data_IF_061052618161
#
_entry.id   IF_061052618161
#
_cell.length_a   1.000
_cell.length_b   1.000
_cell.length_c   1.000
_cell.angle_alpha   90.00
_cell.angle_beta   90.00
_cell.angle_gamma   90.00
#
_symmetry.space_group_name_H-M   'P 1'
#
loop_
_entity.id
_entity.type
_entity.pdbx_description
1 polymer ?
#
# COMPACT_ATOMS: atom_id res chain seq x y z
N UNK A 1 -24.82 -43.54 -5.12
CA UNK A 1 -24.58 -42.38 -4.68
C UNK A 1 -24.40 -41.36 -6.13
N UNK A 2 -25.03 -40.57 -6.19
CA UNK A 2 -25.75 -39.51 -6.99
C UNK A 2 -24.04 -38.57 -7.39
N UNK A 3 -24.15 -38.00 -9.07
CA UNK A 3 -23.11 -37.21 -9.16
C UNK A 3 -23.62 -35.46 -8.51
N UNK A 4 -24.91 -35.75 -7.99
CA UNK A 4 -24.59 -34.17 -7.17
C UNK A 4 -23.86 -34.52 -5.55
N UNK A 5 -24.13 -35.58 -5.17
CA UNK A 5 -23.27 -35.74 -4.20
C UNK A 5 -21.72 -35.70 -4.21
N UNK A 6 -21.37 -35.95 -5.57
CA UNK A 6 -19.57 -35.85 -5.56
C UNK A 6 -19.60 -34.54 -6.08
N UNK A 7 -20.45 -34.04 -6.65
CA UNK A 7 -19.90 -32.34 -7.02
C UNK A 7 -20.00 -31.44 -5.74
N UNK A 8 -21.17 -32.00 -4.92
CA UNK A 8 -20.86 -31.03 -3.70
C UNK A 8 -20.01 -31.20 -2.96
N UNK A 9 -19.41 -32.34 -2.36
CA UNK A 9 -18.38 -32.99 -2.03
C UNK A 9 -16.55 -32.20 -2.65
N UNK A 10 -17.04 -32.02 -3.97
CA UNK A 10 -15.78 -31.73 -4.57
C UNK A 10 -15.71 -30.04 -4.11
N UNK A 11 -17.17 -29.29 -3.74
CA UNK A 11 -16.95 -28.03 -3.84
C UNK A 11 -16.92 -26.96 -2.27
N UNK A 12 -16.55 -27.97 -1.31
CA UNK A 12 -16.39 -27.90 -0.22
C UNK A 12 -14.91 -27.38 -0.43
N UNK A 13 -15.27 -25.55 -0.40
CA UNK A 13 -13.97 -24.53 -0.12
C UNK A 13 -12.79 -25.50 0.59
N UNK A 14 -11.59 -25.48 0.06
CA UNK A 14 -10.82 -25.90 1.43
C UNK A 14 -10.62 -24.60 1.93
N UNK A 15 -10.67 -24.96 3.33
CA UNK A 15 -9.67 -23.59 4.07
C UNK A 15 -8.46 -23.16 3.98
N UNK A 16 -8.41 -22.07 3.60
CA UNK A 16 -6.68 -21.47 3.39
C UNK A 16 -6.41 -21.13 4.44
N UNK A 17 -4.85 -21.10 5.04
CA UNK A 17 -4.56 -20.25 6.01
C UNK A 17 -3.01 -20.04 5.41
N UNK A 18 -2.94 -18.56 5.25
CA UNK A 18 -1.76 -18.12 4.60
C UNK A 18 -0.52 -17.46 6.08
N UNK A 19 0.73 -18.46 6.03
CA UNK A 19 1.93 -17.82 6.96
C UNK A 19 2.99 -17.48 5.73
N UNK A 20 3.25 -15.75 6.42
CA UNK A 20 4.24 -15.82 5.36
C UNK A 20 5.68 -15.55 6.24
N UNK A 21 6.62 -16.49 5.70
CA UNK A 21 7.86 -16.93 6.78
C UNK A 21 8.89 -15.68 5.95
N UNK A 22 9.61 -14.46 6.75
CA UNK A 22 10.96 -13.96 6.48
C UNK A 22 11.56 -14.80 7.01
N UNK A 23 12.19 -14.99 5.96
CA UNK A 23 13.60 -15.99 5.84
C UNK A 23 14.80 -15.30 6.86
N UNK A 24 14.62 -13.83 7.04
CA UNK A 24 16.32 -12.91 7.30
C UNK A 24 15.60 -11.97 8.16
N UNK A 25 15.58 -12.47 9.03
CA UNK A 25 15.25 -11.00 10.19
C UNK A 25 17.08 -9.96 9.68
N UNK A 26 17.23 -9.12 8.97
CA UNK A 26 17.74 -8.32 8.56
C UNK A 26 17.69 -7.13 8.83
N UNK A 27 19.29 -6.63 8.36
CA UNK A 27 19.15 -4.56 8.65
C UNK A 27 19.09 -3.80 7.55
N UNK A 28 18.28 -4.65 6.20
CA UNK A 28 18.03 -3.88 5.31
C UNK A 28 17.59 -2.69 5.38
N UNK A 29 16.90 -1.81 5.74
CA UNK A 29 16.48 -0.76 6.03
C UNK A 29 17.02 -0.34 7.37
N UNK A 30 18.08 -0.42 8.05
CA UNK A 30 18.97 0.37 8.93
C UNK A 30 19.70 1.40 8.36
N UNK A 31 19.39 2.64 8.96
CA UNK A 31 19.82 4.06 8.48
C UNK A 31 18.90 4.72 7.72
N UNK A 32 17.95 3.75 7.40
CA UNK A 32 16.89 4.55 6.71
C UNK A 32 15.17 5.06 8.14
N UNK A 33 14.74 5.78 6.92
CA UNK A 33 13.53 6.75 7.88
C UNK A 33 12.34 6.75 6.41
N UNK A 34 11.19 5.62 7.44
CA UNK A 34 9.91 5.53 6.25
C UNK A 34 8.91 6.36 6.92
N UNK A 35 7.85 6.39 6.43
CA UNK A 35 6.79 7.33 5.97
C UNK A 35 5.77 6.74 5.40
N UNK A 36 4.92 6.14 6.34
CA UNK A 36 3.98 5.47 5.92
C UNK A 36 2.32 5.76 6.04
N UNK A 37 2.10 6.54 5.33
CA UNK A 37 0.84 7.07 5.18
C UNK A 37 -0.35 5.55 5.24
N UNK A 38 -1.94 6.18 6.37
CA UNK A 38 -2.61 4.75 6.70
C UNK A 38 -2.23 3.75 7.26
N UNK A 39 -0.74 4.08 7.86
CA UNK A 39 0.25 3.18 8.90
C UNK A 39 -0.37 2.48 10.00
N UNK A 40 -1.86 2.76 10.18
CA UNK A 40 -1.93 2.33 12.07
C UNK A 40 -2.74 1.07 11.51
N UNK A 41 -3.32 0.25 10.73
CA UNK A 41 -3.63 -0.54 10.49
C UNK A 41 -3.45 -0.97 8.68
N UNK A 42 -4.33 -2.23 8.76
CA UNK A 42 -3.87 -3.33 7.63
C UNK A 42 -2.45 -3.24 6.77
N UNK A 43 -2.77 -2.90 5.60
CA UNK A 43 -1.38 -2.62 4.63
C UNK A 43 -0.20 -2.10 5.15
N UNK A 44 -0.30 -1.01 5.64
CA UNK A 44 0.23 0.00 6.21
C UNK A 44 0.57 -0.57 7.61
N UNK A 45 0.10 -0.91 8.38
CA UNK A 45 0.64 -1.09 9.52
C UNK A 45 1.80 -1.95 9.51
N UNK A 46 0.91 -3.26 8.18
CA UNK A 46 2.39 -4.64 8.62
C UNK A 46 3.35 -3.89 7.77
N UNK A 47 3.60 -3.06 6.84
CA UNK A 47 4.84 -2.55 5.93
C UNK A 47 5.57 -1.49 6.82
N UNK A 48 4.70 -0.95 7.92
CA UNK A 48 5.04 -0.50 8.88
C UNK A 48 6.21 -1.15 10.17
N UNK A 49 5.48 -2.16 10.29
CA UNK A 49 6.12 -2.76 11.38
C UNK A 49 7.41 -4.62 10.42
N UNK A 50 7.07 -4.15 9.50
CA UNK A 50 7.94 -5.18 8.70
C UNK A 50 9.39 -4.27 8.62
N UNK A 51 9.13 -3.00 8.10
CA UNK A 51 10.37 -1.78 8.02
C UNK A 51 10.86 -1.81 9.48
N UNK A 52 10.25 -1.86 10.72
CA UNK A 52 10.69 -1.76 12.00
C UNK A 52 11.73 -2.67 12.00
N UNK A 53 10.91 -3.96 11.74
CA UNK A 53 11.67 -5.36 12.03
C UNK A 53 13.33 -5.21 11.36
N UNK A 54 13.30 -4.49 10.08
CA UNK A 54 14.29 -4.46 9.12
C UNK A 54 15.38 -3.36 9.71
N UNK A 55 15.23 -2.62 10.61
CA UNK A 55 16.01 -1.90 11.18
C UNK A 55 15.46 -0.26 10.95
N UNK A 56 14.53 -0.19 10.38
CA UNK A 56 13.78 1.64 9.65
C UNK A 56 13.88 2.01 11.07
N UNK A 57 13.93 3.38 11.25
CA UNK A 57 12.77 4.61 11.88
C UNK A 57 11.44 4.36 10.80
N UNK A 58 10.24 4.26 11.46
CA UNK A 58 9.12 4.36 11.27
C UNK A 58 8.34 5.41 11.27
N UNK A 59 7.73 6.34 10.38
CA UNK A 59 6.61 7.28 10.85
C UNK A 59 5.32 7.03 10.45
N UNK A 60 4.42 6.31 11.14
CA UNK A 60 3.29 5.94 10.61
C UNK A 60 2.40 7.47 10.75
N UNK A 61 1.67 7.67 9.63
CA UNK A 61 0.94 9.06 9.31
C UNK A 61 -0.97 8.21 9.50
N UNK A 62 -2.02 9.25 9.63
CA UNK A 62 -3.05 8.83 9.79
C UNK A 62 -3.93 9.63 10.40
N UNK A 63 -5.07 9.74 10.55
CA UNK A 63 -6.00 11.01 10.52
C UNK A 63 -6.39 10.25 11.87
N UNK A 64 -6.46 9.10 12.46
CA UNK A 64 -7.25 8.19 13.47
C UNK A 64 -6.00 7.92 14.70
N UNK A 65 -6.11 9.07 15.75
CA UNK A 65 -4.68 9.04 16.54
C UNK A 65 -4.73 7.63 17.38
N UNK A 66 -5.90 7.46 17.98
CA UNK A 66 -5.95 6.46 18.77
C UNK A 66 -5.38 4.72 17.73
N UNK A 67 -6.07 4.57 16.86
CA UNK A 67 -5.06 3.85 16.23
C UNK A 67 -3.32 3.55 15.69
N UNK A 68 -3.30 5.22 15.56
CA UNK A 68 -1.61 5.16 15.74
C UNK A 68 -1.26 4.77 16.79
N UNK A 69 -1.46 5.34 17.88
CA UNK A 69 -1.21 5.24 19.46
C UNK A 69 -1.01 3.55 19.86
N UNK A 70 -2.14 3.09 19.53
CA UNK A 70 -1.66 1.45 19.55
C UNK A 70 -1.14 1.14 18.34
N UNK A 71 -0.58 1.33 17.21
CA UNK A 71 0.32 0.52 15.90
C UNK A 71 2.03 1.23 17.24
N UNK A 72 2.01 1.70 17.77
CA UNK A 72 3.60 2.05 18.43
C UNK A 72 3.20 1.64 19.78
N UNK A 73 2.92 1.24 20.56
CA UNK A 73 2.55 0.57 21.68
C UNK A 73 3.73 -0.54 21.71
N UNK A 74 4.41 -1.24 22.86
CA UNK A 74 5.38 -2.18 22.90
C UNK A 74 6.66 -2.10 21.52
N UNK A 75 6.59 -0.95 20.93
CA UNK A 75 7.72 -0.04 20.63
C UNK A 75 8.96 0.72 20.61
N UNK A 76 10.21 1.22 20.20
CA UNK A 76 10.63 1.73 20.78
C UNK A 76 10.51 3.24 20.25
N UNK A 77 10.59 4.04 21.11
CA UNK A 77 9.21 5.43 20.76
C UNK A 77 10.77 6.30 19.88
N UNK A 78 11.42 6.37 20.14
CA UNK A 78 12.50 7.10 19.02
C UNK A 78 12.78 6.65 17.89
N UNK A 79 12.09 5.01 17.37
CA UNK A 79 12.28 4.47 16.01
C UNK A 79 10.85 3.71 15.73
N UNK A 80 9.99 4.12 16.29
CA UNK A 80 8.37 4.00 15.69
C UNK A 80 7.69 4.93 16.56
N UNK A 81 6.81 6.30 15.02
CA UNK A 81 6.53 7.50 15.72
C UNK A 81 5.08 7.36 15.14
N UNK A 82 4.19 8.43 15.52
CA UNK A 82 2.86 8.61 14.50
C UNK A 82 3.23 10.01 14.35
N UNK A 83 2.19 10.67 13.28
CA UNK A 83 2.14 12.10 12.69
C UNK A 83 0.29 12.11 12.18
N UNK A 84 0.15 12.63 12.96
CA UNK A 84 -1.65 12.93 13.07
C UNK A 84 -1.70 13.80 12.16
N UNK A 85 -2.15 13.17 10.73
CA UNK A 85 -2.28 13.65 9.32
C UNK A 85 -3.83 13.35 8.33
N UNK A 86 -4.96 14.05 8.05
CA UNK A 86 -5.71 13.75 7.36
C UNK A 86 -5.04 13.88 5.92
N UNK A 87 -4.63 12.59 5.25
CA UNK A 87 -3.81 12.87 3.86
C UNK A 87 -4.95 13.51 2.45
N UNK A 88 -6.19 13.05 3.09
CA UNK A 88 -7.14 14.01 1.84
C UNK A 88 -7.13 15.39 2.60
N UNK A 89 -6.69 16.22 3.44
CA UNK A 89 -6.49 17.44 3.91
C UNK A 89 -4.88 18.21 3.00
N UNK A 90 -4.73 18.87 1.86
CA UNK A 90 -3.60 19.15 0.83
C UNK A 90 -2.77 20.24 2.46
N UNK A 91 -3.44 20.69 3.13
CA UNK A 91 -2.76 21.72 3.89
C UNK A 91 -1.93 21.38 5.06
N UNK A 92 -2.85 20.31 5.08
CA UNK A 92 -2.10 19.09 6.43
C UNK A 92 -0.47 18.43 6.01
N UNK A 93 -0.82 18.01 4.55
CA UNK A 93 0.11 17.57 3.45
C UNK A 93 1.12 18.55 3.70
N UNK A 94 1.15 20.21 3.76
CA UNK A 94 1.54 21.21 3.33
C UNK A 94 2.46 21.85 4.40
N UNK A 95 1.79 21.51 5.53
CA UNK A 95 2.37 21.76 7.17
C UNK A 95 2.83 20.59 7.95
N UNK A 96 1.98 19.51 8.79
CA UNK A 96 2.09 19.08 9.02
C UNK A 96 2.82 17.77 8.64
N UNK A 97 2.93 16.51 7.26
CA UNK A 97 3.29 15.81 6.38
C UNK A 97 4.66 16.46 6.21
N UNK A 98 4.85 17.43 5.60
CA UNK A 98 6.47 18.27 5.32
C UNK A 98 6.99 18.49 6.90
N UNK A 99 6.76 18.99 7.57
CA UNK A 99 7.39 18.81 8.61
C UNK A 99 7.79 17.46 9.21
N UNK A 100 7.06 16.31 9.05
CA UNK A 100 7.62 15.27 9.36
C UNK A 100 8.66 14.58 8.29
N UNK A 101 8.38 14.77 7.01
CA UNK A 101 9.91 14.65 6.05
C UNK A 101 10.85 15.12 6.74
N UNK A 102 10.74 16.22 6.71
CA UNK A 102 12.04 17.06 7.00
C UNK A 102 12.71 16.35 8.41
N UNK A 103 11.67 16.94 9.75
CA UNK A 103 12.11 16.62 10.87
C UNK A 103 12.84 15.17 11.52
N UNK A 104 11.94 14.12 10.77
CA UNK A 104 13.05 12.93 10.60
C UNK A 104 13.65 12.40 9.42
N UNK A 105 14.00 13.64 8.44
CA UNK A 105 14.75 13.14 7.58
C UNK A 105 14.80 11.37 6.63
N UNK A 106 13.10 11.62 6.70
CA UNK A 106 12.69 10.81 5.73
C UNK A 106 13.14 10.36 3.86
N UNK A 107 13.72 9.29 4.24
CA UNK A 107 14.23 8.87 2.75
C UNK A 107 13.19 7.26 1.84
N UNK A 108 12.04 7.43 2.70
CA UNK A 108 11.08 6.39 1.83
C UNK A 108 9.93 6.49 2.23
N UNK A 109 9.43 6.87 1.21
CA UNK A 109 7.69 7.18 1.47
C UNK A 109 6.92 5.88 1.12
N UNK A 110 5.62 5.49 1.68
CA UNK A 110 5.02 4.54 1.24
C UNK A 110 3.60 5.50 1.40
N UNK A 111 2.96 5.60 0.06
CA UNK A 111 1.80 5.92 -0.06
C UNK A 111 0.44 4.56 -0.13
N UNK A 112 0.45 4.64 1.29
CA UNK A 112 -0.43 3.68 1.48
C UNK A 112 -2.14 3.94 2.28
N UNK A 113 -2.11 5.26 2.46
CA UNK A 113 -3.45 5.32 2.62
C UNK A 113 -4.89 5.58 1.28
N UNK A 114 -5.53 5.06 1.70
CA UNK A 114 -6.25 5.03 1.01
C UNK A 114 -7.74 4.72 1.66
N UNK A 115 -9.66 5.19 0.74
CA UNK A 115 -10.68 5.04 1.10
C UNK A 115 -11.15 4.13 0.24
N UNK A 116 -11.92 3.31 0.51
CA UNK A 116 -12.45 2.24 -0.40
C UNK A 116 -14.23 2.17 -0.79
N UNK A 117 -15.09 2.61 -1.68
CA UNK A 117 -16.37 2.74 -1.81
C UNK A 117 -17.13 1.53 -2.78
N UNK A 118 -17.82 0.68 -2.48
CA UNK A 118 -18.55 0.19 -3.54
C UNK A 118 -19.76 0.24 -3.76
N UNK A 119 -20.11 1.72 -4.09
CA UNK A 119 -21.35 1.86 -4.57
C UNK A 119 -21.37 1.86 -6.36
N UNK A 120 -22.64 1.62 -6.66
CA UNK A 120 -23.24 1.01 -8.05
C UNK A 120 -22.75 2.76 -8.90
N UNK A 121 -22.24 2.23 -9.91
CA UNK A 121 -21.76 4.04 -10.69
C UNK A 121 -22.79 4.87 -10.63
N UNK A 122 -24.32 4.09 -10.86
CA UNK A 122 -25.55 5.30 -11.04
C UNK A 122 -25.81 6.32 -9.98
N UNK A 123 -25.16 5.09 -8.67
CA UNK A 123 -25.39 6.24 -7.22
C UNK A 123 -24.29 6.65 -6.89
N UNK A 124 -23.32 6.93 -7.49
CA UNK A 124 -22.11 7.66 -6.71
C UNK A 124 -22.19 9.46 -6.92
N UNK A 125 -22.41 9.97 -6.08
CA UNK A 125 -22.12 11.58 -6.16
C UNK A 125 -21.34 12.10 -5.93
N UNK A 126 -21.16 13.50 -6.26
CA UNK A 126 -20.01 14.26 -6.28
C UNK A 126 -19.22 14.09 -4.67
N UNK A 127 -19.84 13.71 -3.51
CA UNK A 127 -19.05 13.88 -2.18
C UNK A 127 -18.35 12.87 -1.97
N UNK A 128 -19.21 11.57 -2.62
CA UNK A 128 -18.50 10.04 -2.72
C UNK A 128 -16.97 10.28 -3.45
N UNK A 129 -17.03 10.77 -4.89
CA UNK A 129 -16.20 11.15 -5.80
C UNK A 129 -14.97 11.81 -5.12
N UNK A 130 -15.78 12.87 -4.46
CA UNK A 130 -14.15 13.90 -3.97
C UNK A 130 -13.78 13.14 -2.89
N UNK A 131 -14.12 12.60 -2.01
CA UNK A 131 -13.56 12.04 -0.89
C UNK A 131 -13.07 10.68 -1.09
N UNK A 132 -13.12 9.98 -1.97
CA UNK A 132 -12.35 8.81 -2.77
C UNK A 132 -11.10 9.52 -3.70
N UNK A 133 -11.11 10.25 -4.44
CA UNK A 133 -9.94 10.94 -4.89
C UNK A 133 -9.29 11.58 -4.65
N UNK A 134 -9.91 12.66 -3.34
CA UNK A 134 -8.84 13.42 -2.65
C UNK A 134 -7.92 12.70 -1.81
N UNK A 135 -8.56 11.27 -1.24
CA UNK A 135 -7.98 10.33 -0.23
C UNK A 135 -6.71 9.36 -1.39
N UNK A 136 -7.27 9.19 -1.97
CA UNK A 136 -6.29 7.45 -3.00
C UNK A 136 -5.31 8.29 -3.77
N UNK A 137 -5.54 9.93 -4.54
CA UNK A 137 -4.97 10.70 -5.38
C UNK A 137 -4.65 11.72 -5.38
N UNK A 138 -5.48 12.88 -4.98
CA UNK A 138 -4.24 14.03 -4.84
C UNK A 138 -4.26 14.06 -2.99
N UNK A 139 -4.17 12.98 -2.16
CA UNK A 139 -3.33 13.16 -1.47
C UNK A 139 -2.25 12.82 -1.68
N UNK A 140 -1.88 11.04 -2.17
CA UNK A 140 -0.96 10.82 -2.63
C UNK A 140 -0.26 11.53 -3.90
N UNK A 141 -0.55 12.49 -4.35
CA UNK A 141 -0.19 13.41 -5.48
C UNK A 141 0.85 14.37 -4.77
N UNK A 142 0.14 14.90 -3.48
CA UNK A 142 0.59 15.67 -2.80
C UNK A 142 2.13 15.47 -1.56
N UNK A 143 1.60 14.37 -1.37
CA UNK A 143 2.69 13.72 -0.15
C UNK A 143 3.54 13.32 -0.91
N UNK A 144 3.76 12.87 -2.34
CA UNK A 144 5.15 12.36 -3.33
C UNK A 144 5.92 13.78 -3.48
N UNK A 145 4.89 15.00 -4.00
CA UNK A 145 5.28 16.45 -4.02
C UNK A 145 6.26 16.74 -2.98
N UNK A 146 5.64 16.67 -1.95
CA UNK A 146 6.59 17.19 -0.57
C UNK A 146 7.71 16.28 -0.44
N UNK A 147 7.50 14.83 -0.37
CA UNK A 147 8.47 14.06 -0.44
C UNK A 147 10.03 14.36 -1.38
N UNK A 148 9.17 14.28 -2.80
CA UNK A 148 10.56 14.70 -3.62
C UNK A 148 11.50 16.27 -3.49
N UNK A 149 10.62 17.30 -3.01
CA UNK A 149 10.82 18.15 -2.75
C UNK A 149 12.08 18.28 -1.88
N UNK A 150 11.68 17.77 -0.59
CA UNK A 150 12.85 17.60 0.63
C UNK A 150 14.32 16.95 0.21
N UNK A 151 14.12 15.54 -0.76
CA UNK A 151 14.78 14.87 -1.03
C UNK A 151 15.64 16.01 -1.89
N UNK A 152 15.39 16.10 -3.07
CA UNK A 152 16.14 17.09 -4.21
C UNK A 152 16.43 18.14 -3.66
N UNK A 153 16.36 19.24 -2.50
CA UNK A 153 16.68 20.09 -1.47
C UNK A 153 18.31 19.39 -1.02
N UNK A 154 18.12 18.58 -0.02
CA UNK A 154 19.69 17.51 -0.27
C UNK A 154 20.36 17.06 -0.56
N UNK A 155 19.74 16.68 -1.80
CA UNK A 155 20.25 15.94 -3.03
C UNK A 155 20.49 14.85 -2.52
N UNK A 156 19.56 13.79 -1.87
CA UNK A 156 19.61 12.86 -1.21
C UNK A 156 18.86 12.11 -2.24
N UNK A 157 18.82 10.16 -2.53
CA UNK A 157 18.31 9.41 -3.08
C UNK A 157 16.96 8.95 -1.65
N UNK A 158 16.15 8.62 -2.93
CA UNK A 158 15.18 8.77 -2.06
C UNK A 158 14.21 7.35 -2.45
N UNK A 159 13.12 6.59 -1.95
CA UNK A 159 12.18 5.70 -2.43
C UNK A 159 10.63 5.93 -2.22
N UNK A 160 9.84 5.81 -3.39
CA UNK A 160 8.50 6.05 -2.98
C UNK A 160 7.70 4.69 -3.38
N UNK A 161 6.81 3.93 -2.76
CA UNK A 161 5.97 3.05 -2.74
C UNK A 161 4.50 3.15 -3.08
N UNK A 162 4.21 3.30 -3.63
CA UNK A 162 2.30 3.44 -3.79
C UNK A 162 1.63 2.52 -4.21
N UNK A 163 1.03 2.04 -2.92
CA UNK A 163 -0.08 1.03 -3.34
C UNK A 163 -1.27 1.39 -3.96
N UNK A 164 -1.06 0.43 -5.11
CA UNK A 164 -2.32 0.46 -5.95
C UNK A 164 -3.10 -0.19 -5.89
N UNK A 165 -3.99 -0.52 -6.81
CA UNK A 165 -4.83 -1.72 -6.58
C UNK A 165 -4.66 -2.63 -8.28
N UNK A 166 -4.82 -4.00 -8.63
CA UNK A 166 -5.70 -4.42 -10.13
C UNK A 166 -6.63 -4.13 -10.31
N UNK A 167 -7.21 -3.14 -9.41
CA UNK A 167 -8.47 -2.69 -10.06
C UNK A 167 -7.62 -1.14 -10.51
N UNK A 168 -6.87 -0.36 -10.69
CA UNK A 168 -6.07 0.61 -11.40
C UNK A 168 -5.07 -0.02 -12.54
N UNK A 169 -5.52 -1.06 -13.11
CA UNK A 169 -4.65 -2.06 -14.21
C UNK A 169 -5.89 -2.70 -15.20
N UNK A 170 -7.46 -3.13 -14.50
CA UNK A 170 -8.42 -3.54 -14.83
C UNK A 170 -9.48 -2.93 -15.31
N UNK A 171 -10.60 -2.66 -16.25
CA UNK A 171 -11.53 -1.61 -16.45
C UNK A 171 -12.37 -2.04 -15.19
N UNK A 172 -12.78 -0.96 -14.38
CA UNK A 172 -14.16 -0.76 -13.92
C UNK A 172 -14.48 0.39 -13.81
N UNK A 173 -16.27 0.33 -12.97
CA UNK A 173 -16.46 1.63 -13.39
C UNK A 173 -16.54 2.24 -11.78
N UNK A 174 -15.63 2.16 -10.82
CA UNK A 174 -15.95 2.93 -9.47
C UNK A 174 -14.77 4.22 -9.58
N UNK A 175 -15.57 4.76 -8.70
CA UNK A 175 -14.21 6.11 -8.72
C UNK A 175 -12.96 6.02 -7.84
N UNK A 176 -13.31 4.35 -6.98
CA UNK A 176 -12.14 3.79 -6.39
C UNK A 176 -10.90 3.37 -7.68
N UNK A 177 -11.91 2.57 -9.04
CA UNK A 177 -10.87 2.40 -9.65
C UNK A 177 -10.08 3.50 -10.55
N UNK A 178 -11.12 4.40 -10.52
CA UNK A 178 -10.81 5.60 -11.21
C UNK A 178 -9.33 6.31 -10.37
N UNK A 179 -9.62 6.29 -9.29
CA UNK A 179 -8.20 6.88 -8.39
C UNK A 179 -7.12 5.85 -8.46
N UNK A 180 -7.30 4.60 -8.27
CA UNK A 180 -6.37 3.94 -8.45
C UNK A 180 -5.75 3.51 -9.87
N UNK A 181 -6.11 3.65 -10.95
CA UNK A 181 -5.46 4.09 -12.61
C UNK A 181 -5.01 5.50 -12.60
N UNK A 182 -5.46 6.22 -11.62
CA UNK A 182 -4.87 7.96 -11.65
C UNK A 182 -3.32 7.35 -10.97
N UNK A 183 -2.73 7.12 -9.54
CA UNK A 183 -2.03 6.47 -9.19
C UNK A 183 -1.19 6.06 -9.85
N UNK A 184 -1.46 4.67 -11.00
CA UNK A 184 -0.41 4.04 -12.10
C UNK A 184 0.05 4.51 -12.86
N UNK A 185 -0.53 5.64 -13.23
CA UNK A 185 -0.22 6.69 -14.04
C UNK A 185 0.89 7.81 -13.53
N UNK A 186 0.71 7.89 -12.38
CA UNK A 186 1.74 8.70 -11.38
C UNK A 186 2.82 8.15 -11.17
N UNK A 187 2.58 7.05 -11.56
CA UNK A 187 3.82 5.97 -10.55
C UNK A 187 4.93 5.85 -11.56
N UNK A 188 4.15 5.36 -12.75
CA UNK A 188 4.83 5.64 -14.14
C UNK A 188 5.51 6.62 -14.29
N UNK A 189 5.34 7.99 -14.79
CA UNK A 189 5.10 9.32 -15.00
C UNK A 189 6.60 9.59 -13.66
N UNK A 190 6.29 9.91 -12.59
CA UNK A 190 7.27 10.41 -11.48
C UNK A 190 8.36 9.15 -11.52
N UNK A 191 8.59 8.10 -11.30
CA UNK A 191 9.56 7.30 -11.90
C UNK A 191 10.33 7.70 -12.79
N UNK A 192 10.03 8.01 -13.99
CA UNK A 192 10.85 8.26 -15.43
C UNK A 192 11.32 9.86 -14.81
N UNK A 193 10.21 10.36 -14.40
CA UNK A 193 11.11 12.58 -13.88
C UNK A 193 11.79 12.10 -12.97
N UNK A 194 11.48 11.81 -12.20
CA UNK A 194 12.35 11.71 -10.49
C UNK A 194 13.86 11.07 -10.63
N UNK A 195 13.79 9.74 -11.46
CA UNK A 195 15.17 8.73 -11.90
C UNK A 195 16.19 9.85 -12.13
N UNK A 196 16.47 10.52 -12.17
CA UNK A 196 17.47 11.49 -12.23
C UNK A 196 18.01 12.52 -10.98
N UNK A 197 17.01 12.58 -10.25
CA UNK A 197 17.37 13.07 -8.85
C UNK A 197 17.97 12.23 -7.78
N UNK A 198 17.94 10.55 -8.35
CA UNK A 198 18.28 9.73 -7.22
C UNK A 198 16.88 8.78 -6.38
N UNK A 199 15.70 9.56 -7.09
CA UNK A 199 14.48 9.12 -6.27
C UNK A 199 13.97 8.02 -7.68
N UNK A 200 13.70 7.10 -6.72
CA UNK A 200 12.82 5.91 -7.38
C UNK A 200 11.52 5.93 -7.04
N UNK A 201 10.52 6.03 -7.67
CA UNK A 201 9.10 5.84 -7.85
C UNK A 201 8.47 4.36 -8.18
N UNK A 202 8.26 3.21 -7.34
CA UNK A 202 7.24 1.69 -7.74
C UNK A 202 6.18 1.94 -7.16
N UNK A 203 5.11 0.98 -7.33
CA UNK A 203 4.19 0.58 -6.55
C UNK A 203 4.00 -1.05 -6.99
N UNK A 204 3.15 -1.13 -6.11
CA UNK A 204 1.75 -2.36 -5.71
C UNK A 204 0.56 -2.73 -6.02
N UNK A 205 0.47 -3.38 -7.07
CA UNK A 205 -0.94 -3.55 -7.03
C UNK A 205 -1.30 -4.81 -6.91
N UNK A 206 -2.39 -4.55 -5.62
CA UNK A 206 -2.97 -5.43 -4.62
C UNK A 206 -3.91 -6.34 -5.37
N UNK A 207 -4.32 -7.50 -5.61
CA UNK A 207 -5.71 -7.95 -5.40
C UNK A 207 -6.56 -7.50 -3.77
N UNK A 208 -7.30 -8.65 -3.97
CA UNK A 208 -8.22 -8.42 -2.48
C UNK A 208 -6.88 -8.79 -1.35
N UNK A 209 -7.14 -8.22 -0.62
CA UNK A 209 -6.19 -8.51 0.68
C UNK A 209 -7.24 -8.50 2.00
N UNK A 210 -7.01 -9.33 2.98
CA UNK A 210 -7.44 -9.47 4.38
C UNK A 210 -6.88 -8.41 5.28
N UNK A 211 -7.96 -7.43 5.32
CA UNK A 211 -7.75 -6.13 6.11
C UNK A 211 -8.95 -5.58 6.30
N UNK A 212 -8.71 -4.86 7.43
CA UNK A 212 -10.23 -3.58 8.06
C UNK A 212 -10.60 -3.17 7.03
N UNK A 213 -10.31 -2.40 5.90
CA UNK A 213 -10.79 -1.72 5.14
C UNK A 213 -12.06 -2.64 4.16
N UNK A 214 -11.56 -4.17 3.73
CA UNK A 214 -12.72 -5.12 3.29
C UNK A 214 -13.16 -5.42 4.41
N UNK A 215 -12.97 -5.86 5.73
CA UNK A 215 -13.46 -6.05 6.94
C UNK A 215 -13.71 -8.16 6.82
N UNK A 216 -12.30 -7.70 6.13
CA UNK A 216 -12.09 -9.24 6.45
C UNK A 216 -10.93 -9.67 7.70
N UNK A 217 -10.75 -10.72 8.09
CA UNK A 217 -9.53 -11.05 9.14
C UNK A 217 -8.75 -11.53 8.70
N UNK A 218 -7.73 -11.47 8.84
CA UNK A 218 -6.18 -12.33 8.46
C UNK A 218 -6.21 -13.82 8.83
N UNK A 219 -6.74 -14.17 10.07
CA UNK A 219 -6.67 -15.04 10.70
C UNK A 219 -8.47 -15.88 10.40
N UNK A 220 -8.80 -15.53 9.14
CA UNK A 220 -10.18 -16.33 8.88
C UNK A 220 -9.74 -17.22 7.74
N UNK A 221 -11.10 -18.10 7.26
CA UNK A 221 -10.87 -18.52 5.77
C UNK A 221 -10.32 -17.60 4.66
N UNK A 222 -9.55 -17.79 3.97
CA UNK A 222 -9.16 -17.04 3.12
C UNK A 222 -9.46 -17.40 1.84
N UNK A 223 -9.92 -18.71 1.62
CA UNK A 223 -10.65 -19.08 0.60
C UNK A 223 -11.53 -18.04 -0.54
N UNK A 224 -10.73 -18.04 -1.81
CA UNK A 224 -11.27 -17.02 -2.99
C UNK A 224 -11.69 -17.47 -4.12
N UNK A 225 -12.72 -17.19 -4.78
CA UNK A 225 -12.82 -17.23 -6.44
C UNK A 225 -12.71 -16.49 -7.03
N UNK A 226 -12.12 -15.53 -6.62
CA UNK A 226 -11.90 -13.87 -7.41
C UNK A 226 -10.06 -13.76 -7.99
N UNK A 227 -9.16 -14.65 -7.20
CA UNK A 227 -8.39 -15.07 -7.39
C UNK A 227 -7.72 -16.24 -8.00
N UNK A 228 -7.10 -16.42 -9.17
CA UNK A 228 -6.56 -18.16 -9.91
C UNK A 228 -5.91 -18.45 -9.00
N UNK A 229 -5.35 -18.09 -7.70
CA UNK A 229 -4.75 -19.09 -7.12
C UNK A 229 -5.20 -19.67 -5.81
N UNK A 230 -6.89 -19.30 -5.32
CA UNK A 230 -7.88 -19.67 -4.89
C UNK A 230 -7.78 -18.84 -3.73
N UNK A 231 -7.30 -17.98 -3.48
CA UNK A 231 -7.29 -17.29 -1.76
C UNK A 231 -7.23 -15.66 -2.10
N UNK A 232 -7.58 -15.08 -0.88
CA UNK A 232 -7.38 -13.66 -0.46
C UNK A 232 -5.82 -13.55 -0.23
N UNK A 233 -5.23 -12.37 -0.57
CA UNK A 233 -3.88 -11.96 0.63
C UNK A 233 -3.56 -11.73 1.55
N UNK A 234 -2.72 -11.95 2.32
CA UNK A 234 -2.56 -11.29 3.66
C UNK A 234 -1.52 -10.16 3.51
N UNK A 235 -1.40 -9.31 4.77
CA UNK A 235 -1.13 -8.05 4.70
C UNK A 235 0.74 -8.02 4.52
N UNK A 236 0.92 -8.83 5.13
CA UNK A 236 2.29 -9.38 5.55
C UNK A 236 3.26 -9.91 3.80
N UNK A 237 2.21 -10.21 2.99
CA UNK A 237 2.80 -10.49 1.60
C UNK A 237 3.20 -9.07 0.88
N UNK A 238 2.44 -8.10 1.40
CA UNK A 238 2.08 -6.93 0.79
C UNK A 238 3.46 -6.11 1.06
N UNK A 239 3.55 -6.14 2.44
CA UNK A 239 4.66 -5.59 2.92
C UNK A 239 5.83 -6.09 2.63
N UNK A 240 6.43 -7.44 2.14
CA UNK A 240 7.35 -8.03 1.74
C UNK A 240 7.91 -7.45 0.53
N UNK A 241 6.60 -7.39 -0.38
CA UNK A 241 7.03 -6.47 -1.86
C UNK A 241 7.71 -4.94 -1.06
N UNK A 242 6.81 -4.58 -0.40
CA UNK A 242 7.14 -3.18 -0.16
C UNK A 242 8.67 -2.80 0.46
N UNK A 243 8.82 -3.80 1.15
CA UNK A 243 10.73 -4.21 1.46
C UNK A 243 11.03 -4.56 0.58
N UNK A 244 11.26 -4.81 -0.19
CA UNK A 244 11.83 -5.45 -1.57
C UNK A 244 12.17 -4.03 -2.62
N UNK A 245 11.01 -3.33 -2.71
CA UNK A 245 10.85 -1.72 -3.78
C UNK A 245 11.45 -0.45 -2.56
N UNK A 246 11.43 -0.95 -1.55
CA UNK A 246 12.23 0.12 -0.87
C UNK A 246 13.78 -0.24 -0.44
N UNK A 247 14.26 -1.10 -0.12
CA UNK A 247 15.08 -1.21 -0.54
C UNK A 247 16.14 -1.34 -1.42
N UNK A 248 17.67 -1.16 -1.19
CA UNK A 248 18.22 -1.15 -2.57
C UNK A 248 18.66 -2.32 -3.71
N UNK A 249 17.94 -3.66 -3.35
CA UNK A 249 17.80 -4.25 -4.30
C UNK A 249 17.02 -4.15 -5.32
N UNK A 250 15.75 -3.62 -5.41
CA UNK A 250 15.24 -2.65 -6.34
C UNK A 250 15.84 -1.38 -6.89
N UNK A 251 16.75 -1.14 -6.41
CA UNK A 251 17.79 0.02 -6.88
C UNK A 251 17.33 0.45 -8.77
N UNK A 252 17.35 -0.61 -9.68
CA UNK A 252 17.11 -0.39 -11.25
C UNK A 252 16.02 -0.22 -10.89
N UNK A 253 15.14 -0.53 -10.45
CA UNK A 253 13.83 -0.90 -11.03
C UNK A 253 12.82 0.70 -10.46
N UNK A 254 12.62 0.97 -11.98
CA UNK A 254 12.07 1.98 -11.72
C UNK A 254 10.40 2.29 -13.08
N UNK A 255 9.38 3.17 -11.97
CA UNK A 255 8.13 3.25 -12.42
C UNK A 255 7.12 1.99 -13.25
N UNK A 256 7.61 1.04 -12.67
CA UNK A 256 6.79 -0.36 -12.30
C UNK A 256 5.83 -0.36 -11.29
N UNK A 257 4.97 -1.40 -11.45
CA UNK A 257 3.59 -1.28 -10.86
C UNK A 257 3.21 -2.91 -10.97
N UNK A 258 4.00 -3.57 -9.85
CA UNK A 258 4.08 -5.12 -9.47
C UNK A 258 2.46 -5.19 -8.87
N UNK A 259 1.79 -6.29 -9.61
CA UNK A 259 0.34 -7.29 -9.39
C UNK A 259 1.18 -8.18 -8.00
N UNK A 260 0.46 -8.13 -7.47
CA UNK A 260 0.03 -9.13 -6.11
C UNK A 260 -1.67 -9.10 -5.84
N UNK A 261 -2.27 -9.99 -6.80
CA UNK A 261 -3.28 -10.41 -6.63
C UNK A 261 -3.90 -11.90 -7.53
N UNK A 262 -2.51 -12.51 -6.70
CA UNK A 262 -3.12 -14.18 -7.30
C UNK A 262 -3.60 -14.56 -8.58
N UNK A 263 -2.98 -14.02 -9.48
CA UNK A 263 -3.24 -13.88 -11.45
C UNK A 263 -4.91 -13.33 -11.28
N UNK A 264 -5.59 -12.63 -11.00
CA UNK A 264 -6.59 -11.80 -10.88
C UNK A 264 -6.46 -10.90 -11.97
N UNK A 265 -5.65 -10.25 -12.18
CA UNK A 265 -5.48 -9.08 -13.33
C UNK A 265 -4.35 -9.98 -14.63
N UNK A 266 -4.16 -11.07 -14.99
CA UNK A 266 -3.41 -11.85 -15.84
C UNK A 266 -4.58 -12.23 -16.83
N UNK A 267 -4.75 -11.80 -18.15
CA UNK A 267 -5.46 -12.52 -19.55
C UNK A 267 -4.65 -13.71 -19.90
N UNK A 268 -5.41 -14.61 -20.22
CA UNK A 268 -4.58 -15.40 -20.81
C UNK A 268 -5.24 -16.23 -22.20
N UNK A 269 -4.71 -15.94 -23.52
CA UNK A 269 -5.74 -15.74 -24.86
C UNK A 269 -5.65 -17.42 -25.49
N UNK A 270 -5.16 -18.24 -24.91
CA UNK A 270 -4.86 -19.86 -24.90
C UNK A 270 -5.40 -20.89 -23.81
N UNK A 271 -5.81 -20.50 -22.72
CA UNK A 271 -6.20 -21.41 -21.35
C UNK A 271 -7.72 -21.71 -21.42
#
# INVERSE_FOLDING_TARGET
MGIKQKIEKTLKAREVHVEVVSRCPGSRLEGHTALVTGGGSGIGLAIAERFYAEGATVVVAGRDERKLQAATEGKQNDRFIYCVCDIANVDQIKTTLHNAIDGYKVDILINNAGAYAALPFLEVDESEWSRILNTNLTGAFFAMQAFCRARREVQGVGRVVNICSNTGVLGATSCYSASKWGLVGLTRGLGKEMAKYGIVVNGIAPGMVASPINGIDPTADLASRHSDDGRIAVPDEIAEIALFLASDASAHIVGQVIACDGGESLTCTYC
#
